data_IF_617737660435
#
_entry.id   IF_617737660435
#
_cell.length_a   1.000
_cell.length_b   1.000
_cell.length_c   1.000
_cell.angle_alpha   90.00
_cell.angle_beta   90.00
_cell.angle_gamma   90.00
#
_symmetry.space_group_name_H-M   'P 1'
#
loop_
_entity.id
_entity.type
_entity.pdbx_description
1 polymer ?
#
# COMPACT_ATOMS: atom_id res chain seq x y z
N UNK A 1 23.42 3.29 -27.26
CA UNK A 1 24.24 1.94 -26.72
C UNK A 1 25.36 3.22 -26.15
N UNK A 2 25.86 3.98 -26.65
CA UNK A 2 26.66 4.76 -25.55
C UNK A 2 26.70 5.03 -24.03
N UNK A 3 25.87 5.65 -23.55
CA UNK A 3 25.23 5.47 -22.10
C UNK A 3 24.56 4.54 -21.27
N UNK A 4 24.60 3.09 -21.96
CA UNK A 4 24.45 1.83 -21.58
C UNK A 4 25.27 1.59 -20.30
N UNK A 5 26.69 1.92 -20.50
CA UNK A 5 27.24 1.73 -19.10
C UNK A 5 27.07 2.25 -17.63
N UNK A 6 26.14 3.87 -18.02
CA UNK A 6 26.18 4.67 -17.21
C UNK A 6 24.63 3.93 -16.03
N UNK A 7 23.87 3.33 -16.68
CA UNK A 7 22.85 2.25 -15.99
C UNK A 7 23.48 1.78 -14.77
N UNK A 8 24.67 0.94 -14.54
CA UNK A 8 25.19 -0.27 -14.38
C UNK A 8 26.22 0.52 -13.85
N UNK A 9 27.02 1.44 -13.83
CA UNK A 9 28.17 1.98 -13.06
C UNK A 9 27.83 3.60 -12.57
N UNK A 10 28.91 4.17 -11.42
CA UNK A 10 28.96 5.33 -11.00
C UNK A 10 29.83 6.11 -12.22
N UNK A 11 29.18 7.35 -12.27
CA UNK A 11 29.85 8.37 -13.21
C UNK A 11 31.55 8.32 -11.94
N UNK A 12 32.34 9.19 -12.63
CA UNK A 12 33.01 9.54 -12.07
C UNK A 12 32.83 11.15 -11.15
N UNK A 13 33.46 11.22 -9.64
CA UNK A 13 33.54 12.51 -9.31
C UNK A 13 32.15 12.59 -8.81
N UNK A 14 31.08 11.59 -8.67
CA UNK A 14 29.50 11.79 -8.01
C UNK A 14 28.66 12.42 -8.72
N UNK A 15 29.13 12.18 -10.40
CA UNK A 15 28.25 13.02 -11.50
C UNK A 15 26.73 12.13 -11.35
N UNK A 16 25.71 12.83 -11.48
CA UNK A 16 24.68 12.52 -12.11
C UNK A 16 24.66 11.52 -13.42
N UNK A 17 24.37 10.44 -13.63
CA UNK A 17 23.82 9.88 -14.89
C UNK A 17 22.43 10.56 -15.31
N UNK A 18 22.08 11.06 -16.22
CA UNK A 18 20.65 11.59 -16.99
C UNK A 18 20.32 10.05 -17.88
N UNK A 19 21.21 9.37 -18.34
CA UNK A 19 20.66 8.17 -18.68
C UNK A 19 20.41 7.18 -18.21
N UNK A 20 20.78 6.76 -16.75
CA UNK A 20 20.21 6.02 -15.64
C UNK A 20 18.45 6.33 -15.25
N UNK A 21 18.28 8.07 -14.74
CA UNK A 21 17.56 8.55 -14.38
C UNK A 21 16.12 7.91 -15.40
N UNK A 22 16.69 8.51 -16.58
CA UNK A 22 15.67 8.64 -17.50
C UNK A 22 15.14 6.90 -18.00
N UNK A 23 16.13 5.67 -17.70
CA UNK A 23 16.04 4.27 -17.66
C UNK A 23 14.94 4.09 -16.71
N UNK A 24 15.32 4.28 -15.31
CA UNK A 24 14.18 3.83 -14.07
C UNK A 24 13.15 4.69 -14.60
N UNK A 25 13.39 6.04 -15.00
CA UNK A 25 12.10 7.03 -14.96
C UNK A 25 10.60 6.31 -16.10
N UNK A 26 11.57 5.96 -17.35
CA UNK A 26 10.70 4.92 -18.66
C UNK A 26 10.37 3.40 -17.84
N UNK A 27 11.07 2.46 -17.02
CA UNK A 27 10.76 1.12 -16.29
C UNK A 27 9.30 1.80 -15.62
N UNK A 28 9.26 2.83 -14.95
CA UNK A 28 8.65 3.17 -14.14
C UNK A 28 7.25 3.47 -14.82
N UNK A 29 7.15 4.37 -15.67
CA UNK A 29 5.86 4.84 -16.46
C UNK A 29 5.93 3.64 -17.56
N UNK A 30 6.33 3.12 -17.98
CA UNK A 30 6.29 1.53 -18.25
C UNK A 30 5.30 0.55 -17.44
N UNK A 31 5.65 0.25 -16.49
CA UNK A 31 5.35 -0.69 -15.46
C UNK A 31 3.92 -0.29 -15.08
N UNK A 32 3.35 1.23 -14.99
CA UNK A 32 1.90 2.06 -14.47
C UNK A 32 1.59 1.92 -16.04
N UNK A 33 1.93 2.21 -17.24
CA UNK A 33 0.84 2.38 -18.52
C UNK A 33 0.65 0.63 -18.71
N UNK A 34 1.65 0.27 -18.71
CA UNK A 34 1.01 -1.94 -18.92
C UNK A 34 0.33 -1.93 -18.00
N UNK A 35 0.37 -2.31 -16.94
CA UNK A 35 -0.18 -2.91 -15.99
C UNK A 35 -1.75 -2.18 -15.59
N UNK A 36 -1.30 -1.26 -14.38
CA UNK A 36 -2.02 -0.18 -13.81
C UNK A 36 -3.01 0.70 -14.81
N UNK A 37 -2.88 1.11 -15.73
CA UNK A 37 -3.72 2.55 -16.28
C UNK A 37 -4.76 0.85 -17.56
N UNK A 38 -3.68 -0.14 -17.67
CA UNK A 38 -4.45 -0.71 -18.69
C UNK A 38 -5.76 -1.98 -17.83
N UNK A 39 -5.33 -2.29 -17.07
CA UNK A 39 -6.44 -3.31 -16.02
C UNK A 39 -7.13 -2.38 -15.04
N UNK A 40 -6.79 -0.79 -14.74
CA UNK A 40 -7.55 -0.17 -14.26
C UNK A 40 -8.48 0.59 -14.84
N UNK A 41 -7.93 0.78 -16.58
CA UNK A 41 -9.30 1.13 -17.54
C UNK A 41 -10.02 0.36 -18.06
N UNK A 42 -9.68 -0.87 -17.71
CA UNK A 42 -10.72 -2.38 -18.51
C UNK A 42 -11.86 -2.35 -16.87
N UNK A 43 -11.13 -2.12 -15.54
CA UNK A 43 -12.26 -2.36 -14.35
C UNK A 43 -13.43 -1.00 -14.43
N UNK A 44 -12.56 -0.07 -14.82
CA UNK A 44 -13.36 1.48 -14.97
C UNK A 44 -14.70 1.18 -15.95
N UNK A 45 -14.50 0.31 -17.15
CA UNK A 45 -15.47 0.00 -17.97
C UNK A 45 -16.35 -0.47 -17.96
N UNK A 46 -15.86 -1.57 -16.77
CA UNK A 46 -16.96 -2.94 -16.76
C UNK A 46 -17.23 -2.23 -15.07
N UNK A 47 -17.37 -0.88 -15.19
CA UNK A 47 -17.94 -0.54 -13.34
C UNK A 47 -17.73 -1.37 -12.29
N UNK A 48 -15.97 -1.98 -11.84
CA UNK A 48 -15.71 -1.97 -10.97
C UNK A 48 -14.18 -1.73 -10.41
N UNK A 49 -13.90 -1.68 -9.02
CA UNK A 49 -12.70 -0.72 -8.74
C UNK A 49 -11.72 -1.28 -8.95
N UNK A 50 -10.25 -0.87 -9.54
CA UNK A 50 -9.12 -1.67 -9.13
C UNK A 50 -8.80 -1.85 -7.73
N UNK A 51 -8.30 -2.37 -7.42
CA UNK A 51 -7.43 -2.14 -5.61
C UNK A 51 -6.31 -3.60 -5.62
N UNK A 52 -6.01 -2.75 -4.92
CA UNK A 52 -4.56 -3.51 -4.28
C UNK A 52 -3.34 -2.82 -3.71
N UNK A 53 -2.37 -3.18 -3.43
CA UNK A 53 -0.85 -2.80 -2.93
C UNK A 53 0.26 -3.40 -3.92
N UNK A 54 1.17 -2.56 -3.50
CA UNK A 54 2.26 -2.28 -4.73
C UNK A 54 3.32 -3.02 -3.88
N UNK A 55 4.30 -3.61 -4.11
CA UNK A 55 5.90 -4.23 -3.91
C UNK A 55 6.84 -3.46 -3.20
N UNK A 56 7.41 -3.55 -2.25
CA UNK A 56 8.35 -2.94 -1.43
C UNK A 56 8.11 -1.82 -0.94
N UNK A 57 7.06 -1.11 -0.82
CA UNK A 57 6.75 0.18 -0.60
C UNK A 57 7.53 0.90 0.69
N UNK A 58 7.99 0.23 1.72
CA UNK A 58 8.35 1.25 3.23
C UNK A 58 9.60 2.18 2.66
N UNK A 59 10.60 1.75 1.72
CA UNK A 59 11.51 2.93 1.63
C UNK A 59 10.96 3.28 -0.02
N UNK A 60 12.02 4.31 -0.35
CA UNK A 60 12.38 5.14 -1.75
C UNK A 60 12.85 3.46 -2.63
N UNK A 61 14.29 3.61 -1.74
CA UNK A 61 14.86 2.69 -2.61
C UNK A 61 14.33 1.28 -2.65
N UNK A 62 13.62 0.50 -1.59
CA UNK A 62 13.10 -0.67 -1.92
C UNK A 62 12.02 -0.29 -3.02
N UNK A 63 10.71 0.60 -3.02
CA UNK A 63 10.00 0.57 -4.29
C UNK A 63 10.30 0.75 -5.37
N UNK A 64 11.44 1.55 -5.59
CA UNK A 64 11.74 1.92 -7.22
C UNK A 64 13.04 0.80 -7.56
N UNK A 65 13.30 -0.43 -6.17
CA UNK A 65 14.40 -1.54 -7.33
C UNK A 65 13.11 -2.14 -7.92
N UNK A 66 11.83 -2.55 -6.54
CA UNK A 66 11.12 -3.19 -7.53
C UNK A 66 10.17 -2.94 -8.43
N UNK A 67 9.54 -1.83 -8.12
CA UNK A 67 8.39 -1.56 -9.54
C UNK A 67 8.22 0.02 -10.51
N UNK A 68 9.68 0.64 -9.64
CA UNK A 68 9.45 2.22 -9.68
C UNK A 68 8.31 3.27 -9.07
N UNK A 69 7.50 3.22 -9.03
CA UNK A 69 6.90 4.28 -8.06
C UNK A 69 5.35 3.96 -8.20
N UNK A 70 5.13 3.47 -6.56
CA UNK A 70 3.62 2.94 -5.85
C UNK A 70 2.73 4.29 -6.48
N UNK A 71 2.95 5.41 -6.54
CA UNK A 71 2.05 6.71 -6.46
C UNK A 71 1.63 6.81 -8.15
N UNK A 72 2.40 6.89 -8.79
CA UNK A 72 2.51 6.79 -10.27
C UNK A 72 1.50 5.63 -10.32
N UNK A 73 1.33 4.66 -10.28
CA UNK A 73 0.40 3.34 -10.56
C UNK A 73 -0.76 3.44 -9.89
N UNK A 74 -0.85 4.37 -8.95
CA UNK A 74 -2.36 4.35 -8.09
C UNK A 74 -2.73 5.57 -8.71
N UNK A 75 -2.33 6.24 -9.99
CA UNK A 75 -3.40 7.00 -10.61
C UNK A 75 -4.52 6.31 -11.61
N UNK A 76 -4.67 4.78 -11.32
CA UNK A 76 -5.68 4.12 -12.44
C UNK A 76 -6.37 3.19 -11.43
N UNK A 77 -5.75 3.38 -10.28
CA UNK A 77 -6.78 2.58 -9.02
C UNK A 77 -7.82 3.29 -8.55
N UNK A 78 -8.97 2.27 -8.75
CA UNK A 78 -10.02 3.07 -8.06
C UNK A 78 -10.05 3.34 -6.46
N UNK A 79 -9.31 1.97 -5.98
CA UNK A 79 -8.95 2.54 -4.28
C UNK A 79 -7.63 1.83 -4.25
N UNK A 80 -6.53 3.18 -4.18
CA UNK A 80 -5.56 2.57 -3.87
C UNK A 80 -5.27 1.48 -2.09
N UNK A 81 -4.47 1.04 -2.59
CA UNK A 81 -4.54 -0.29 -1.36
C UNK A 81 -3.07 -0.08 -0.73
N UNK A 82 -2.67 -0.44 0.44
CA UNK A 82 -1.37 -0.99 1.25
C UNK A 82 -1.08 -2.36 1.80
N UNK A 83 -0.34 -3.06 1.58
CA UNK A 83 -0.43 -4.06 2.78
C UNK A 83 0.68 -3.75 4.12
N UNK A 84 0.15 -3.98 5.05
CA UNK A 84 0.54 -3.59 6.36
C UNK A 84 0.61 -4.97 7.30
N UNK A 85 2.58 -5.39 6.97
CA UNK A 85 2.38 -6.64 7.87
C UNK A 85 2.90 -6.39 9.38
N UNK A 86 2.64 -7.30 10.16
CA UNK A 86 3.07 -7.44 11.54
C UNK A 86 2.43 -6.30 11.68
N UNK A 87 2.90 -5.86 12.99
CA UNK A 87 2.44 -4.74 13.93
C UNK A 87 3.17 -3.15 13.95
N UNK A 88 4.51 -3.38 12.91
CA UNK A 88 5.04 -2.06 11.92
C UNK A 88 3.99 -0.53 11.86
N UNK A 89 4.85 0.05 11.70
CA UNK A 89 4.39 1.19 11.57
C UNK A 89 4.94 2.26 9.94
N UNK A 90 4.62 1.80 8.90
CA UNK A 90 4.99 2.05 8.00
C UNK A 90 4.23 3.10 7.36
N UNK A 91 4.51 4.81 8.15
CA UNK A 91 3.94 5.61 7.63
C UNK A 91 4.18 6.12 6.27
N UNK A 92 5.33 6.05 6.02
CA UNK A 92 5.83 6.39 4.18
C UNK A 92 4.32 5.63 4.15
N UNK A 93 4.63 4.44 3.45
CA UNK A 93 3.15 3.82 2.56
C UNK A 93 2.26 4.34 2.79
N UNK A 94 1.68 4.18 3.86
CA UNK A 94 -0.19 4.73 3.82
C UNK A 94 0.26 5.89 3.49
N UNK A 95 0.87 7.06 3.90
CA UNK A 95 0.61 8.35 3.19
C UNK A 95 1.22 8.53 1.72
N UNK A 96 1.95 7.59 1.19
CA UNK A 96 1.88 7.34 -0.18
C UNK A 96 0.27 7.11 -1.25
N UNK A 97 -0.65 6.34 -0.33
CA UNK A 97 -1.73 5.65 -1.00
C UNK A 97 -3.13 7.11 -0.64
N UNK A 98 -2.85 7.67 0.70
CA UNK A 98 -3.39 8.67 1.08
C UNK A 98 -3.31 9.99 -0.12
N UNK A 99 -2.08 10.08 -0.32
CA UNK A 99 -1.72 11.10 -1.25
C UNK A 99 -1.97 11.02 -2.48
N UNK A 100 -1.84 9.99 -2.99
CA UNK A 100 -2.54 9.67 -4.35
C UNK A 100 -3.84 9.35 -4.42
N UNK A 101 -4.57 8.80 -3.24
CA UNK A 101 -6.21 9.17 -3.25
C UNK A 101 -6.30 10.41 -3.43
N UNK A 102 -6.13 11.29 -2.67
CA UNK A 102 -6.38 13.09 -2.45
C UNK A 102 -5.99 13.45 -4.25
N UNK A 103 -4.95 13.00 -4.62
CA UNK A 103 -4.73 13.80 -6.33
C UNK A 103 -5.10 13.37 -6.95
N UNK A 104 -5.87 12.60 -6.98
CA UNK A 104 -6.51 11.95 -8.01
C UNK A 104 -8.20 11.65 -7.75
N UNK A 105 -8.73 11.88 -6.84
CA UNK A 105 -10.18 12.08 -6.04
C UNK A 105 -10.57 10.95 -5.93
N UNK A 106 -10.16 10.06 -5.12
CA UNK A 106 -10.89 8.81 -4.75
C UNK A 106 -10.77 8.81 -3.24
N UNK A 107 -12.37 7.86 -2.88
CA UNK A 107 -13.31 8.07 -1.90
C UNK A 107 -12.15 7.71 -0.74
N UNK A 108 -11.04 6.47 -0.40
CA UNK A 108 -10.59 6.28 0.45
C UNK A 108 -8.97 5.43 0.03
N UNK A 109 -8.94 4.78 1.23
CA UNK A 109 -7.71 3.98 0.70
C UNK A 109 -7.76 2.70 1.10
N UNK A 110 -7.45 1.36 0.44
CA UNK A 110 -7.88 -0.06 1.37
C UNK A 110 -6.12 -0.62 2.12
N UNK A 111 -6.30 -0.98 2.98
CA UNK A 111 -5.40 -1.76 3.64
C UNK A 111 -5.57 -3.39 4.03
N UNK A 112 -4.71 -4.23 3.27
CA UNK A 112 -4.55 -5.02 4.17
C UNK A 112 -3.16 -5.33 5.47
N UNK A 113 -4.35 -5.81 6.54
CA UNK A 113 -3.54 -5.22 7.82
C UNK A 113 -3.73 -6.97 9.02
N UNK A 114 -2.52 -6.80 9.70
CA UNK A 114 -2.54 -8.21 11.07
C UNK A 114 -2.26 -9.07 9.91
N UNK A 115 -1.59 -9.10 9.14
CA UNK A 115 -0.69 -10.12 8.74
C UNK A 115 0.55 -10.35 9.42
N UNK A 116 1.05 -12.24 9.58
CA UNK A 116 2.09 -12.05 10.47
C UNK A 116 1.97 -11.19 11.77
N UNK A 117 1.48 -11.36 12.50
CA UNK A 117 1.24 -10.63 13.87
C UNK A 117 1.21 -11.15 14.93
N UNK A 118 1.10 -12.67 14.34
CA UNK A 118 1.26 -14.21 15.52
C UNK A 118 -0.34 -14.90 16.16
N UNK A 119 -0.51 -15.96 16.44
CA UNK A 119 -1.20 -16.50 16.97
C UNK A 119 -1.89 -15.81 18.18
N UNK A 120 -1.25 -15.09 19.17
CA UNK A 120 -0.94 -14.44 20.41
C UNK A 120 -1.76 -12.63 19.98
N UNK A 121 -2.02 -12.06 18.85
CA UNK A 121 -2.56 -11.12 18.68
C UNK A 121 -3.98 -10.93 19.03
N UNK A 122 -3.79 -10.00 19.99
CA UNK A 122 -5.23 -9.25 20.79
C UNK A 122 -5.88 -8.30 20.00
N UNK A 123 -7.19 -7.93 20.82
CA UNK A 123 -8.09 -6.95 20.46
C UNK A 123 -6.87 -5.47 20.34
N UNK A 124 -6.12 -5.71 21.85
CA UNK A 124 -5.92 -4.18 21.58
C UNK A 124 -4.56 -3.69 20.25
N UNK A 125 -3.67 -5.06 19.84
CA UNK A 125 -3.10 -5.32 19.12
C UNK A 125 -4.16 -5.12 17.72
N UNK A 126 -5.02 -5.36 17.07
CA UNK A 126 -5.99 -5.10 15.89
C UNK A 126 -6.71 -3.23 16.72
N UNK A 127 -7.10 -2.75 17.54
CA UNK A 127 -7.45 -1.39 17.81
C UNK A 127 -6.20 -0.72 17.19
N UNK A 128 -5.13 -0.89 17.75
CA UNK A 128 -3.96 -0.12 17.90
C UNK A 128 -3.63 0.01 16.42
N UNK A 129 -3.12 -1.17 15.66
CA UNK A 129 -2.78 -1.04 14.12
C UNK A 129 -4.28 -0.58 13.32
N UNK A 130 -5.34 -0.49 13.53
CA UNK A 130 -6.08 0.07 12.83
C UNK A 130 -6.61 1.61 13.01
N UNK A 131 -6.08 2.22 14.23
CA UNK A 131 -6.50 3.35 14.40
C UNK A 131 -5.25 4.19 14.10
N UNK A 132 -4.15 4.10 14.07
CA UNK A 132 -3.26 4.49 13.20
C UNK A 132 -3.51 4.99 11.80
N UNK A 133 -3.76 3.90 11.18
CA UNK A 133 -4.21 3.78 9.42
C UNK A 133 -5.03 4.52 9.27
N UNK A 134 -6.08 4.08 10.26
CA UNK A 134 -7.36 5.16 10.01
C UNK A 134 -6.70 6.54 10.27
N UNK A 135 -6.37 7.47 10.97
CA UNK A 135 -5.64 8.33 11.48
C UNK A 135 -5.28 8.95 9.86
N UNK A 136 -4.10 8.21 9.02
CA UNK A 136 -3.67 8.34 8.02
C UNK A 136 -4.63 8.62 6.85
N UNK A 137 -5.86 8.11 6.69
CA UNK A 137 -6.62 8.16 5.83
C UNK A 137 -7.14 6.84 5.37
N UNK A 138 -6.99 5.52 5.97
CA UNK A 138 -6.94 4.20 6.01
C UNK A 138 -8.57 4.07 5.93
N UNK A 139 -9.32 3.99 4.99
CA UNK A 139 -10.79 3.99 5.17
C UNK A 139 -11.78 2.70 5.13
N UNK A 140 -11.10 1.53 3.98
CA UNK A 140 -11.59 0.31 4.11
C UNK A 140 -10.30 -1.05 4.40
N UNK A 141 -10.73 -1.52 5.49
CA UNK A 141 -9.58 -2.90 6.24
C UNK A 141 -9.94 -3.89 5.12
N UNK A 142 -9.23 -4.73 5.03
CA UNK A 142 -8.84 -6.21 4.62
C UNK A 142 -8.49 -7.18 5.61
N UNK A 143 -8.72 -7.49 6.45
CA UNK A 143 -8.21 -8.24 7.58
C UNK A 143 -7.36 -9.64 6.83
N UNK A 144 -6.24 -9.71 7.11
CA UNK A 144 -5.09 -11.13 6.75
C UNK A 144 -5.19 -11.83 8.12
N UNK A 145 -6.06 -13.18 7.87
CA UNK A 145 -7.25 -13.38 7.19
C UNK A 145 -7.76 -14.35 8.10
N UNK A 146 -9.00 -15.33 7.30
CA UNK A 146 -9.95 -16.08 7.80
C UNK A 146 -9.48 -17.30 6.56
N UNK A 147 -9.01 -18.26 7.73
CA UNK A 147 -8.88 -19.73 6.69
C UNK A 147 -9.60 -20.46 6.58
N UNK A 148 -10.84 -21.15 5.59
CA UNK A 148 -11.74 -22.06 6.01
C UNK A 148 -11.15 -23.37 6.43
N UNK A 149 -9.76 -23.75 6.31
CA UNK A 149 -9.50 -25.00 7.06
C UNK A 149 -7.42 -24.65 7.25
N UNK A 150 -7.56 -25.35 8.61
CA UNK A 150 -5.83 -25.29 8.63
C UNK A 150 -5.09 -26.99 8.05
N UNK A 151 -5.41 -27.23 6.98
CA UNK A 151 -5.17 -28.46 6.25
C UNK A 151 -4.00 -27.76 5.28
N UNK A 152 -3.15 -28.27 4.93
CA UNK A 152 -1.65 -27.84 4.11
C UNK A 152 -1.15 -26.88 5.53
N UNK A 153 0.09 -27.18 4.83
CA UNK A 153 1.14 -26.35 5.40
C UNK A 153 1.71 -24.60 5.43
N UNK A 154 0.76 -24.13 4.17
CA UNK A 154 1.04 -22.94 3.89
C UNK A 154 0.10 -21.91 4.70
N UNK A 155 -1.05 -22.79 5.18
CA UNK A 155 -2.70 -22.06 6.05
C UNK A 155 -1.81 -22.23 7.44
N UNK A 156 -0.76 -21.98 8.05
CA UNK A 156 0.03 -22.18 9.31
C UNK A 156 0.75 -20.79 8.84
N UNK A 157 1.43 -20.34 8.22
CA UNK A 157 1.60 -19.34 7.86
C UNK A 157 1.21 -17.86 7.63
N UNK A 158 1.85 -16.77 8.44
CA UNK A 158 1.17 -15.56 8.46
C UNK A 158 -0.04 -15.57 9.27
N UNK A 159 -0.48 -16.49 10.47
CA UNK A 159 -1.48 -16.02 11.76
C UNK A 159 -1.40 -14.20 11.98
N UNK A 160 -2.36 -14.03 12.40
CA UNK A 160 -3.74 -14.25 13.16
C UNK A 160 -4.68 -14.77 12.19
N UNK A 161 -5.43 -15.77 12.42
CA UNK A 161 -7.00 -15.92 11.89
C UNK A 161 -7.98 -14.82 12.29
N UNK A 162 -9.04 -14.42 12.13
CA UNK A 162 -10.12 -13.71 12.42
C UNK A 162 -11.44 -14.57 12.88
N UNK A 163 -11.14 -15.80 12.17
CA UNK A 163 -12.13 -17.01 12.67
C UNK A 163 -12.14 -17.50 12.88
N UNK A 164 -12.88 -18.94 13.55
CA UNK A 164 -13.03 -19.99 14.70
C UNK A 164 -11.48 -20.70 15.28
N UNK A 165 -10.60 -20.33 14.25
CA UNK A 165 -8.68 -21.17 14.71
C UNK A 165 -8.32 -20.00 15.80
N UNK A 166 -9.22 -18.87 15.97
CA UNK A 166 -8.48 -17.96 16.80
C UNK A 166 -9.79 -17.85 18.47
N UNK A 167 -9.75 -17.88 19.79
CA UNK A 167 -10.07 -18.55 20.52
C UNK A 167 -11.17 -16.90 21.25
N UNK A 168 -10.96 -16.19 20.26
CA UNK A 168 -11.44 -14.98 20.74
C UNK A 168 -12.63 -14.89 19.44
N UNK A 169 -12.88 -15.84 18.45
CA UNK A 169 -13.18 -15.15 17.17
C UNK A 169 -15.08 -14.49 17.15
N UNK A 170 -15.66 -15.55 18.42
CA UNK A 170 -16.85 -15.21 18.38
C UNK A 170 -17.33 -13.35 19.31
N UNK A 171 -15.94 -13.16 19.55
CA UNK A 171 -16.05 -11.34 20.03
C UNK A 171 -15.31 -11.05 19.08
N UNK A 172 -15.04 -10.97 17.84
CA UNK A 172 -14.41 -10.14 17.04
C UNK A 172 -15.27 -8.88 16.77
N UNK A 173 -16.36 -9.14 17.05
CA UNK A 173 -17.61 -8.22 16.54
C UNK A 173 -17.00 -6.64 17.46
N UNK A 174 -16.31 -7.05 18.34
CA UNK A 174 -16.10 -6.08 19.59
C UNK A 174 -15.11 -4.92 18.52
N UNK A 175 -13.96 -5.40 17.73
CA UNK A 175 -13.48 -4.72 16.35
C UNK A 175 -13.74 -4.03 15.76
N UNK A 176 -14.61 -4.63 14.91
CA UNK A 176 -15.64 -4.69 13.76
C UNK A 176 -16.51 -3.31 14.45
N UNK A 177 -16.98 -3.20 15.49
CA UNK A 177 -18.38 -2.29 15.76
C UNK A 177 -17.33 -1.04 16.06
N UNK A 178 -15.92 -1.46 16.58
CA UNK A 178 -14.97 0.06 17.07
C UNK A 178 -15.01 0.71 15.92
N UNK A 179 -14.37 0.06 14.07
CA UNK A 179 -14.11 0.08 13.23
C UNK A 179 -15.05 1.10 12.45
N UNK A 180 -15.95 0.16 12.35
CA UNK A 180 -17.67 0.94 11.91
C UNK A 180 -17.88 2.00 12.26
N UNK A 181 -17.45 2.45 13.95
CA UNK A 181 -17.47 4.16 13.97
C UNK A 181 -16.48 4.93 13.78
N UNK A 182 -15.43 4.32 13.43
CA UNK A 182 -13.96 5.11 13.30
C UNK A 182 -14.31 5.64 12.11
N UNK A 183 -14.71 4.72 10.96
CA UNK A 183 -14.73 4.79 9.99
C UNK A 183 -15.96 5.84 9.24
N UNK A 184 -17.48 5.71 9.64
CA UNK A 184 -18.27 6.56 9.77
C UNK A 184 -17.86 7.83 10.19
N UNK A 185 -16.60 8.51 11.29
CA UNK A 185 -16.25 9.37 11.55
C UNK A 185 -15.27 10.16 10.43
N UNK A 186 -14.21 8.77 9.80
CA UNK A 186 -13.17 9.62 9.21
C UNK A 186 -13.26 9.63 7.40
N UNK A 187 -14.44 9.10 7.17
CA UNK A 187 -15.37 9.43 5.47
C UNK A 187 -16.12 10.36 5.51
N UNK A 188 -16.14 11.01 6.70
CA UNK A 188 -17.51 12.03 6.44
C UNK A 188 -16.37 13.73 6.45
N UNK A 189 -16.93 14.70 5.68
CA UNK A 189 -16.48 15.87 5.57
C UNK A 189 -15.77 15.57 4.33
N UNK A 190 -14.51 16.77 4.24
CA UNK A 190 -13.56 16.89 2.97
C UNK A 190 -11.92 17.11 3.80
N UNK A 191 -10.96 16.74 4.06
CA UNK A 191 -9.55 16.82 4.42
C UNK A 191 -9.04 18.25 3.73
N UNK A 192 -8.62 18.99 4.95
CA UNK A 192 -7.88 20.08 4.63
C UNK A 192 -6.65 19.79 4.40
N UNK A 193 -6.00 19.57 3.49
CA UNK A 193 -4.58 20.07 2.60
C UNK A 193 -4.26 21.04 2.81
N UNK A 194 -3.39 21.54 3.28
CA UNK A 194 -2.48 23.04 3.58
C UNK A 194 -0.67 22.78 2.82
N UNK A 195 -0.45 21.39 3.18
CA UNK A 195 0.96 21.39 3.10
C UNK A 195 1.47 20.37 2.13
N UNK A 196 1.75 20.61 1.68
CA UNK A 196 2.29 19.65 0.12
C UNK A 196 3.73 19.00 0.36
N UNK A 197 4.21 18.25 0.61
CA UNK A 197 6.14 17.47 0.26
C UNK A 197 6.17 17.14 -0.91
N UNK A 198 6.92 17.24 -1.46
CA UNK A 198 7.43 16.75 -2.44
C UNK A 198 8.45 15.30 -1.88
N UNK A 199 7.83 14.55 -2.64
CA UNK A 199 8.20 12.71 -2.39
C UNK A 199 9.46 12.55 -3.75
N UNK A 200 10.40 12.29 -3.67
CA UNK A 200 11.46 12.31 -4.44
C UNK A 200 12.45 10.74 -5.00
N UNK A 201 11.30 9.96 -5.59
CA UNK A 201 11.42 8.73 -5.82
C UNK A 201 12.41 8.75 -6.70
N UNK A 202 11.93 9.51 -7.89
CA UNK A 202 13.06 9.37 -9.36
C UNK A 202 14.36 10.10 -8.65
N UNK A 203 14.93 10.59 -7.55
CA UNK A 203 15.76 11.11 -7.52
C UNK A 203 16.95 10.00 -6.61
N UNK A 204 16.18 8.58 -6.88
CA UNK A 204 17.29 7.78 -5.85
C UNK A 204 18.06 6.96 -6.61
N UNK A 205 17.66 7.26 -8.07
CA UNK A 205 18.44 6.87 -9.09
C UNK A 205 20.03 7.78 -9.68
N UNK A 206 19.69 8.95 -9.18
CA UNK A 206 20.65 10.27 -9.25
C UNK A 206 22.56 9.55 -8.22
#
# INVERSE_FOLDING_TARGET
>A
MEFLPEIFWDLPDGKVSAARYRYHDHIAERFSSAFADTVGGWCRENGIALTGHMMDEPTLESQTGALGEAMRSYRSFGLPGIDMLCSWKEYTTAKQAQSAAHQFGYEGVLSELYGVTDWDFDFRGHKLNGDWQAALGVTVRVPHLSWVSMAGEAKRDYPASINYQSPWYKKYSCVENHFARVNTAMTRGVPIVKVGVIHPLSLIHI
#
